data_IF_872747582795
#
_entry.id   IF_872747582795
#
_cell.length_a   1.000
_cell.length_b   1.000
_cell.length_c   1.000
_cell.angle_alpha   90.00
_cell.angle_beta   90.00
_cell.angle_gamma   90.00
#
_symmetry.space_group_name_H-M   'P 1'
#
loop_
_entity.id
_entity.type
_entity.pdbx_description
1 polymer ?
#
# COMPACT_ATOMS: atom_id res chain seq x y z
N UNK A 1 3.69 0.56 -15.64
CA UNK A 1 2.81 1.22 -15.86
C UNK A 1 1.72 0.17 -17.10
N UNK A 2 1.00 -0.40 -16.78
CA UNK A 2 0.02 -1.19 -17.58
C UNK A 2 -0.91 -0.05 -18.76
N UNK A 3 -0.03 -0.15 -20.35
CA UNK A 3 -0.80 0.58 -21.12
C UNK A 3 -2.03 0.57 -21.33
N UNK A 4 -3.00 1.03 -20.64
CA UNK A 4 -4.69 1.32 -20.95
C UNK A 4 -5.20 2.16 -20.36
N UNK A 5 -5.87 2.86 -20.74
CA UNK A 5 -6.77 3.65 -20.73
C UNK A 5 -8.11 3.59 -19.68
N UNK A 6 -8.16 2.17 -20.38
CA UNK A 6 -9.98 2.02 -19.96
C UNK A 6 -9.42 0.68 -18.43
N UNK A 7 -10.35 0.74 -17.92
CA UNK A 7 -10.36 0.17 -16.30
C UNK A 7 -10.82 -1.36 -16.73
N UNK A 8 -9.40 -2.34 -15.51
CA UNK A 8 -9.99 -3.44 -15.71
C UNK A 8 -11.34 -4.47 -15.62
N UNK A 9 -12.17 -3.73 -14.69
CA UNK A 9 -13.47 -4.34 -14.22
C UNK A 9 -14.24 -3.58 -16.12
N UNK A 10 -14.07 -3.06 -16.66
CA UNK A 10 -14.82 -2.60 -17.72
C UNK A 10 -14.82 -3.42 -19.09
N UNK A 11 -13.82 -4.27 -19.22
CA UNK A 11 -13.37 -5.52 -19.82
C UNK A 11 -13.99 -7.05 -19.35
N UNK A 12 -14.12 -7.14 -18.26
CA UNK A 12 -14.11 -8.53 -17.59
C UNK A 12 -13.07 -9.02 -17.41
N UNK A 13 -11.60 -8.82 -17.77
CA UNK A 13 -10.77 -9.52 -17.57
C UNK A 13 -10.04 -9.52 -16.11
N UNK A 14 -10.39 -10.77 -15.97
CA UNK A 14 -9.05 -11.35 -14.60
C UNK A 14 -7.68 -11.28 -14.92
N UNK A 15 -7.29 -9.95 -13.69
CA UNK A 15 -6.04 -9.69 -13.42
C UNK A 15 -5.55 -10.66 -12.43
N UNK A 16 -4.22 -11.78 -12.88
CA UNK A 16 -3.52 -12.36 -11.75
C UNK A 16 -2.35 -11.78 -11.70
N UNK A 17 -1.83 -11.72 -10.54
CA UNK A 17 -0.44 -11.04 -10.13
C UNK A 17 0.50 -11.89 -9.15
N UNK A 18 1.40 -12.62 -9.78
CA UNK A 18 2.12 -13.19 -8.98
C UNK A 18 3.36 -12.20 -8.27
N UNK A 19 3.49 -12.32 -6.85
CA UNK A 19 4.54 -11.33 -6.32
C UNK A 19 5.65 -12.00 -6.00
N UNK A 20 6.77 -11.86 -5.98
CA UNK A 20 8.19 -12.37 -5.55
C UNK A 20 8.83 -11.12 -4.74
N UNK A 21 8.75 -11.17 -3.56
CA UNK A 21 9.53 -9.90 -2.92
C UNK A 21 11.43 -10.63 -2.35
N UNK A 22 12.03 -10.07 -3.22
CA UNK A 22 13.72 -10.17 -2.35
C UNK A 22 14.45 -9.03 -1.89
N UNK A 23 15.43 -9.23 -1.40
CA UNK A 23 16.39 -8.05 -0.31
C UNK A 23 16.24 -6.40 -1.22
N UNK A 24 16.80 -6.67 -2.63
CA UNK A 24 16.85 -5.58 -3.55
C UNK A 24 15.55 -5.17 -4.88
N UNK A 25 15.27 -6.33 -5.19
CA UNK A 25 14.47 -6.64 -6.22
C UNK A 25 13.48 -7.34 -5.88
N UNK A 26 11.83 -6.98 -6.48
CA UNK A 26 11.22 -7.62 -6.42
C UNK A 26 10.34 -7.83 -8.12
N UNK A 27 10.38 -8.96 -7.92
CA UNK A 27 9.72 -9.41 -9.42
C UNK A 27 8.35 -10.02 -9.52
N UNK A 28 7.81 -9.58 -10.21
CA UNK A 28 6.20 -9.88 -10.78
C UNK A 28 6.36 -9.85 -11.79
N UNK A 29 4.64 -10.85 -11.77
CA UNK A 29 3.92 -11.02 -13.55
C UNK A 29 3.12 -10.96 -13.57
N UNK A 30 2.42 -9.84 -14.16
CA UNK A 30 0.87 -9.70 -14.39
C UNK A 30 0.29 -10.98 -15.65
N UNK A 31 -0.55 -10.94 -15.59
CA UNK A 31 -1.66 -11.15 -16.75
C UNK A 31 -2.60 -10.59 -17.00
N UNK A 32 -2.96 -9.97 -17.74
CA UNK A 32 -4.49 -9.42 -17.97
C UNK A 32 -4.82 -10.13 -19.85
N UNK A 33 -5.74 -10.79 -19.57
CA UNK A 33 -6.87 -11.13 -20.77
C UNK A 33 -5.29 -11.98 -21.29
N UNK A 34 -5.23 -11.73 -22.64
CA UNK A 34 -4.31 -12.25 -23.53
C UNK A 34 -2.49 -11.45 -23.28
N UNK A 35 -2.88 -10.56 -22.64
CA UNK A 35 -1.21 -9.83 -22.04
C UNK A 35 -0.64 -10.54 -20.87
N UNK A 36 0.53 -10.91 -21.01
CA UNK A 36 1.51 -11.53 -20.01
C UNK A 36 2.83 -10.16 -19.88
N UNK A 37 3.16 -9.69 -18.53
CA UNK A 37 4.14 -8.85 -18.15
C UNK A 37 5.01 -9.69 -17.22
N UNK A 38 6.22 -9.61 -17.38
CA UNK A 38 7.25 -10.05 -16.50
C UNK A 38 7.90 -8.66 -15.95
N UNK A 39 7.86 -8.01 -14.47
CA UNK A 39 8.28 -6.64 -14.71
C UNK A 39 8.93 -7.36 -12.99
N UNK A 40 10.24 -6.46 -13.30
CA UNK A 40 11.87 -5.92 -12.33
C UNK A 40 11.38 -4.89 -11.27
N UNK A 41 10.53 -4.86 -10.26
CA UNK A 41 11.22 -3.44 -9.59
C UNK A 41 11.99 -3.44 -8.54
N UNK A 42 12.98 -2.37 -8.84
CA UNK A 42 13.96 -1.61 -7.52
C UNK A 42 13.32 -1.06 -6.65
N UNK A 43 13.64 -1.91 -5.48
CA UNK A 43 13.49 -1.59 -4.09
C UNK A 43 14.12 -0.26 -3.56
N UNK A 44 13.92 1.06 -3.94
CA UNK A 44 14.57 1.94 -4.07
C UNK A 44 14.59 2.44 -1.84
N UNK A 45 14.24 1.73 -1.49
CA UNK A 45 14.99 1.70 -0.01
C UNK A 45 14.05 0.72 0.84
N UNK A 46 14.79 0.07 2.35
CA UNK A 46 14.42 -0.89 2.67
C UNK A 46 13.02 -0.71 3.68
N UNK A 47 12.17 -1.82 3.57
CA UNK A 47 10.74 -2.29 3.86
C UNK A 47 10.80 -2.29 5.26
N UNK A 48 10.45 -1.91 6.55
CA UNK A 48 10.79 -1.87 8.03
C UNK A 48 9.67 -2.85 8.77
N UNK A 49 8.25 -2.72 7.90
CA UNK A 49 7.46 -3.61 8.40
C UNK A 49 6.33 -3.53 7.27
N UNK A 50 5.76 -4.78 7.22
CA UNK A 50 4.93 -4.99 6.06
C UNK A 50 3.02 -4.24 6.45
N UNK A 51 2.92 -4.55 7.82
CA UNK A 51 1.78 -4.14 8.58
C UNK A 51 1.53 -3.82 9.81
N UNK A 52 1.62 -2.93 10.21
CA UNK A 52 0.84 -2.36 11.82
C UNK A 52 -0.13 -2.01 12.34
N UNK A 53 -0.81 -2.57 12.68
CA UNK A 53 -2.40 -2.20 13.34
C UNK A 53 -2.28 -1.51 15.07
N UNK A 54 -3.20 -0.76 14.43
CA UNK A 54 -3.29 -0.09 16.29
C UNK A 54 -4.44 0.30 16.27
N UNK A 55 -4.96 0.63 17.88
CA UNK A 55 -6.62 0.31 18.25
C UNK A 55 -6.18 1.90 19.35
N UNK A 56 -7.39 2.77 19.10
CA UNK A 56 -7.63 3.58 19.99
C UNK A 56 -7.96 3.02 21.06
N UNK A 57 -7.19 3.37 22.25
CA UNK A 57 -7.73 3.13 23.42
C UNK A 57 -9.60 4.04 24.01
N UNK A 58 -9.26 5.30 23.71
CA UNK A 58 -10.12 6.13 24.47
C UNK A 58 -11.02 6.87 22.84
N UNK A 59 -10.99 6.27 21.64
CA UNK A 59 -12.17 6.61 20.73
C UNK A 59 -12.53 5.64 20.04
N UNK A 60 -13.37 5.83 19.14
CA UNK A 60 -13.83 4.39 18.34
C UNK A 60 -13.06 4.46 16.65
N UNK A 61 -11.45 4.76 17.15
CA UNK A 61 -10.81 4.51 16.10
C UNK A 61 -9.70 3.35 16.09
N UNK A 62 -9.36 2.95 14.94
CA UNK A 62 -8.28 1.71 15.24
C UNK A 62 -7.51 2.44 13.34
N UNK A 63 -6.39 2.07 12.82
CA UNK A 63 -5.65 2.33 11.78
C UNK A 63 -4.31 1.11 11.59
N UNK A 64 -4.33 1.16 10.37
CA UNK A 64 -3.44 0.08 9.71
C UNK A 64 -2.12 1.29 9.07
N UNK A 65 -0.80 0.94 9.62
CA UNK A 65 0.03 1.14 8.54
C UNK A 65 0.93 -0.03 7.98
N UNK A 66 1.08 0.58 6.48
CA UNK A 66 1.44 -0.13 5.42
C UNK A 66 2.66 0.52 4.42
N UNK A 67 3.35 -0.23 4.14
CA UNK A 67 4.48 0.21 2.85
C UNK A 67 5.45 1.10 3.72
N UNK A 68 5.47 0.78 4.89
CA UNK A 68 6.83 1.56 5.61
C UNK A 68 8.10 1.52 4.84
N UNK A 69 8.39 2.88 3.96
CA UNK A 69 9.71 3.09 4.26
C UNK A 69 10.55 3.91 5.66
N UNK A 70 11.74 4.34 5.28
CA UNK A 70 11.88 5.32 6.36
C UNK A 70 11.57 6.69 6.34
N UNK A 71 11.16 7.24 5.84
CA UNK A 71 10.60 8.43 5.82
C UNK A 71 8.82 8.77 5.52
N UNK A 72 8.43 7.70 4.70
CA UNK A 72 6.80 7.64 4.16
C UNK A 72 6.25 5.91 4.68
N UNK A 73 4.68 6.42 4.63
CA UNK A 73 4.26 5.04 5.01
C UNK A 73 2.70 5.48 4.54
N UNK A 74 1.97 4.84 3.81
CA UNK A 74 0.52 4.47 3.78
C UNK A 74 -0.17 4.18 5.15
N UNK A 75 -1.39 5.47 5.92
CA UNK A 75 -1.83 5.23 7.04
C UNK A 75 -3.00 5.06 6.50
N UNK A 76 -3.70 4.27 6.94
CA UNK A 76 -5.34 4.00 6.83
C UNK A 76 -6.28 4.24 8.21
N UNK A 77 -7.33 4.66 8.58
CA UNK A 77 -7.78 5.32 9.59
C UNK A 77 -9.83 4.87 9.25
N UNK A 78 -9.69 3.63 10.12
CA UNK A 78 -11.13 3.48 10.18
C UNK A 78 -11.68 3.55 11.53
N UNK A 79 -12.88 3.55 12.07
CA UNK A 79 -13.87 3.41 12.99
C UNK A 79 -13.97 2.09 13.41
N UNK A 80 -13.60 1.86 14.98
CA UNK A 80 -14.04 0.10 15.67
C UNK A 80 -15.00 -0.36 15.02
N UNK A 81 -16.49 0.90 15.67
CA UNK A 81 -17.66 0.34 15.58
C UNK A 81 -18.11 -0.14 14.19
N UNK A 82 -17.53 0.40 12.80
CA UNK A 82 -18.24 0.35 11.31
C UNK A 82 -16.97 0.75 10.54
N UNK A 83 -16.54 -0.46 10.13
CA UNK A 83 -15.70 -0.50 9.10
C UNK A 83 -15.78 -0.30 7.89
N UNK A 84 -16.92 0.08 7.34
CA UNK A 84 -17.72 0.96 6.62
C UNK A 84 -17.69 1.73 6.21
N UNK A 85 -16.85 2.58 7.03
CA UNK A 85 -16.11 4.04 6.98
C UNK A 85 -14.71 4.12 6.68
N UNK A 86 -14.58 5.27 5.83
CA UNK A 86 -12.79 5.60 5.69
C UNK A 86 -12.92 6.50 6.54
N UNK A 87 -12.36 7.18 7.33
CA UNK A 87 -11.75 8.53 8.61
C UNK A 87 -10.73 9.09 7.57
N UNK A 88 -9.22 8.36 6.94
CA UNK A 88 -8.70 8.84 6.96
C UNK A 88 -7.68 7.39 5.60
N UNK A 89 -7.50 7.81 4.52
CA UNK A 89 -6.71 6.78 3.77
C UNK A 89 -5.86 7.77 2.97
N UNK A 90 -4.30 7.33 3.11
CA UNK A 90 -2.99 8.41 2.12
C UNK A 90 -1.70 8.35 2.67
N UNK A 91 -1.12 8.78 1.83
CA UNK A 91 0.70 8.64 2.39
C UNK A 91 0.84 9.47 2.95
N UNK A 92 1.32 9.33 4.36
CA UNK A 92 1.79 10.27 5.03
C UNK A 92 3.59 10.19 5.34
N UNK A 93 3.51 11.59 5.45
CA UNK A 93 5.60 11.78 5.60
C UNK A 93 6.01 11.85 6.86
N UNK A 94 7.15 11.08 7.71
CA UNK A 94 7.30 11.22 8.72
C UNK A 94 8.41 13.00 8.90
N UNK A 95 7.35 13.48 9.58
CA UNK A 95 8.27 15.00 10.03
C UNK A 95 9.69 14.50 10.92
N UNK A 96 10.66 15.35 10.14
CA UNK A 96 12.02 14.68 10.59
C UNK A 96 12.84 16.31 11.41
N UNK A 97 13.45 16.51 12.24
CA UNK A 97 13.69 17.61 12.78
C UNK A 97 12.91 17.83 14.48
N UNK A 98 13.94 19.07 15.09
CA UNK A 98 13.49 19.56 15.96
C UNK A 98 12.39 20.13 16.12
N UNK A 99 11.09 19.81 15.26
CA UNK A 99 9.32 19.83 15.82
C UNK A 99 8.67 18.93 15.33
N UNK A 100 9.40 17.43 15.48
CA UNK A 100 8.46 16.75 14.71
C UNK A 100 7.30 15.73 15.77
N UNK A 101 6.86 16.78 16.96
CA UNK A 101 5.98 17.13 17.89
C UNK A 101 5.14 17.59 18.23
N UNK A 102 5.54 18.84 17.20
CA UNK A 102 4.40 19.88 17.03
C UNK A 102 3.69 19.77 15.61
#
# INVERSE_FOLDING_TARGET
MIPSTVQPYETGDETTVIWKAHQKEIKSHFKRGKSDFSLVWILEGPVLCDRIKLVAQSADWECEIQAMTNDRFHLHVLPKSDKSKILYSGVVTKKKGLFSFL
#
